data_IF_379517379638
#
_entry.id   IF_379517379638
#
_cell.length_a   1.000
_cell.length_b   1.000
_cell.length_c   1.000
_cell.angle_alpha   90.00
_cell.angle_beta   90.00
_cell.angle_gamma   90.00
#
_symmetry.space_group_name_H-M   'P 1'
#
loop_
_entity.id
_entity.type
_entity.pdbx_description
1 polymer ?
#
# COMPACT_ATOMS: atom_id res chain seq x y z
N UNK A 1 1.60 -78.66 -37.70
CA UNK A 1 0.13 -79.51 -37.13
C UNK A 1 -0.89 -79.10 -36.77
N UNK A 2 -1.97 -79.22 -37.56
CA UNK A 2 -3.45 -78.71 -37.08
C UNK A 2 -3.47 -77.82 -35.81
N UNK A 3 -3.98 -77.05 -36.41
CA UNK A 3 -5.69 -76.24 -36.16
C UNK A 3 -6.64 -76.85 -35.05
N UNK A 4 -7.09 -75.95 -33.65
CA UNK A 4 -8.38 -75.65 -33.96
C UNK A 4 -8.70 -74.85 -32.96
N UNK A 5 -9.13 -73.37 -33.04
CA UNK A 5 -10.26 -73.11 -33.11
C UNK A 5 -11.36 -72.92 -31.66
N UNK A 6 -11.49 -71.67 -31.36
CA UNK A 6 -12.76 -70.85 -30.58
C UNK A 6 -13.95 -72.00 -30.27
N UNK A 7 -14.60 -72.07 -28.90
CA UNK A 7 -15.96 -71.57 -28.71
C UNK A 7 -16.49 -71.24 -26.79
N UNK A 8 -17.42 -70.68 -27.28
CA UNK A 8 -17.92 -69.57 -26.23
C UNK A 8 -18.01 -70.28 -24.74
N UNK A 9 -17.72 -69.26 -23.65
CA UNK A 9 -18.93 -69.67 -22.45
C UNK A 9 -18.87 -67.91 -22.12
N UNK A 10 -19.73 -66.66 -21.84
CA UNK A 10 -20.21 -66.06 -21.21
C UNK A 10 -19.56 -65.30 -19.97
N UNK A 11 -19.32 -63.62 -20.24
CA UNK A 11 -18.83 -64.00 -18.46
C UNK A 11 -19.73 -63.30 -18.07
N UNK A 12 -19.97 -63.61 -16.56
CA UNK A 12 -20.90 -63.06 -15.16
C UNK A 12 -20.20 -61.11 -15.52
N UNK A 13 -20.81 -60.41 -15.48
CA UNK A 13 -22.39 -60.11 -14.64
C UNK A 13 -22.48 -59.00 -14.14
N UNK A 14 -21.60 -57.76 -13.80
CA UNK A 14 -22.28 -56.40 -13.31
C UNK A 14 -21.27 -55.58 -13.47
N UNK A 15 -21.24 -55.04 -14.75
CA UNK A 15 -21.39 -53.27 -14.73
C UNK A 15 -22.50 -52.73 -15.22
N UNK A 16 -23.17 -52.13 -14.38
CA UNK A 16 -24.14 -50.57 -14.52
C UNK A 16 -25.03 -50.21 -13.19
N UNK A 17 -24.26 -49.19 -12.89
CA UNK A 17 -24.60 -47.99 -12.16
C UNK A 17 -23.55 -46.90 -12.19
N UNK A 18 -24.37 -46.21 -12.72
CA UNK A 18 -23.77 -44.70 -12.45
C UNK A 18 -24.27 -43.81 -14.07
N UNK A 19 -25.17 -44.25 -14.73
CA UNK A 19 -26.03 -43.07 -15.85
C UNK A 19 -27.40 -43.39 -15.68
N UNK A 20 -28.31 -42.55 -15.05
CA UNK A 20 -29.47 -41.35 -15.13
C UNK A 20 -29.21 -40.29 -15.30
N UNK A 21 -29.94 -40.06 -16.64
CA UNK A 21 -29.51 -38.71 -17.20
C UNK A 21 -31.04 -38.45 -16.99
N UNK A 22 -31.55 -37.29 -16.38
CA UNK A 22 -32.72 -36.19 -16.32
C UNK A 22 -32.50 -35.26 -17.10
N UNK A 23 -33.50 -34.92 -17.80
CA UNK A 23 -33.77 -33.99 -18.29
C UNK A 23 -35.30 -33.30 -18.17
N UNK A 24 -35.27 -32.19 -18.37
CA UNK A 24 -35.79 -31.02 -17.37
C UNK A 24 -37.25 -30.74 -17.39
N UNK A 25 -37.95 -30.72 -16.28
CA UNK A 25 -39.25 -29.73 -16.39
C UNK A 25 -39.37 -28.68 -15.47
N UNK A 26 -40.09 -27.39 -15.80
CA UNK A 26 -40.90 -26.72 -15.09
C UNK A 26 -40.59 -26.69 -13.74
N UNK A 27 -40.19 -24.77 -13.72
CA UNK A 27 -40.20 -23.57 -12.67
C UNK A 27 -39.78 -23.76 -11.31
N UNK A 28 -38.57 -23.54 -10.93
CA UNK A 28 -38.32 -23.02 -10.35
C UNK A 28 -37.76 -21.76 -10.08
N UNK A 29 -37.86 -20.61 -9.46
CA UNK A 29 -37.42 -19.09 -9.26
C UNK A 29 -36.29 -19.05 -9.14
N UNK A 30 -35.50 -18.30 -9.65
CA UNK A 30 -34.03 -17.80 -10.01
C UNK A 30 -33.78 -17.64 -7.77
N UNK A 31 -32.56 -18.30 -7.30
CA UNK A 31 -32.38 -18.00 -5.81
C UNK A 31 -32.47 -16.26 -5.77
N UNK A 32 -32.65 -16.37 -4.73
CA UNK A 32 -32.71 -14.89 -4.04
C UNK A 32 -30.98 -14.34 -3.79
N UNK A 33 -31.00 -12.93 -4.06
CA UNK A 33 -29.57 -12.44 -3.88
C UNK A 33 -29.23 -13.30 -2.19
N UNK A 34 -28.22 -13.59 -2.30
CA UNK A 34 -27.44 -13.43 -0.36
C UNK A 34 -27.37 -12.37 0.01
N UNK A 35 -28.53 -12.07 0.62
CA UNK A 35 -28.50 -10.70 1.86
C UNK A 35 -27.37 -10.83 2.63
N UNK A 36 -26.07 -9.87 2.39
CA UNK A 36 -25.15 -9.73 3.38
C UNK A 36 -25.07 -9.32 4.69
N UNK A 37 -25.95 -8.72 5.11
CA UNK A 37 -26.76 -7.66 6.15
C UNK A 37 -26.83 -8.44 7.32
N UNK A 38 -26.65 -9.19 7.67
CA UNK A 38 -27.23 -9.91 8.69
C UNK A 38 -26.88 -10.57 10.07
N UNK A 39 -25.39 -10.04 10.60
CA UNK A 39 -24.82 -10.20 11.68
C UNK A 39 -24.28 -8.67 12.09
N UNK A 40 -24.49 -7.76 11.48
CA UNK A 40 -24.04 -6.07 12.45
C UNK A 40 -25.15 -5.57 12.90
N UNK A 41 -26.26 -6.00 13.70
CA UNK A 41 -27.27 -5.54 14.12
C UNK A 41 -26.97 -6.26 15.55
N UNK A 42 -27.06 -4.96 16.60
CA UNK A 42 -27.88 -4.99 18.08
C UNK A 42 -27.03 -5.53 19.09
N UNK A 43 -26.17 -4.93 19.74
CA UNK A 43 -26.50 -4.94 21.27
C UNK A 43 -26.66 -3.63 21.64
N UNK A 44 -27.79 -2.97 22.24
CA UNK A 44 -28.12 -1.77 22.93
C UNK A 44 -27.54 -1.30 24.30
N UNK A 45 -26.66 -0.38 23.90
CA UNK A 45 -26.53 -0.21 25.12
C UNK A 45 -27.08 1.45 25.66
N UNK A 46 -27.45 0.62 27.22
CA UNK A 46 -28.17 1.60 28.04
C UNK A 46 -27.89 2.69 28.17
N UNK A 47 -28.52 3.55 28.18
CA UNK A 47 -27.95 4.95 28.74
C UNK A 47 -28.73 5.72 29.95
N UNK A 48 -28.24 5.69 31.42
CA UNK A 48 -28.45 6.62 32.36
C UNK A 48 -27.79 7.73 32.32
N UNK A 49 -28.08 8.60 33.00
CA UNK A 49 -27.10 10.02 33.41
C UNK A 49 -27.10 10.11 34.73
N UNK A 50 -25.52 10.82 34.66
CA UNK A 50 -25.13 11.93 35.45
C UNK A 50 -23.71 11.92 35.78
N UNK A 51 -23.33 12.95 35.90
CA UNK A 51 -22.75 13.96 37.10
C UNK A 51 -22.43 15.07 36.32
N UNK A 52 -22.56 16.40 36.62
CA UNK A 52 -22.13 17.66 36.33
C UNK A 52 -20.70 17.87 37.43
N UNK A 53 -19.58 18.71 36.41
CA UNK A 53 -18.58 18.90 37.10
C UNK A 53 -17.81 19.72 36.28
N UNK A 54 -18.17 21.22 36.54
CA UNK A 54 -17.24 22.29 37.03
C UNK A 54 -16.15 22.51 35.51
N UNK A 55 -16.58 23.88 35.40
CA UNK A 55 -15.89 25.04 34.65
C UNK A 55 -14.01 25.05 35.07
N UNK A 56 -13.39 25.00 34.39
CA UNK A 56 -11.89 25.67 34.77
C UNK A 56 -11.85 26.89 34.75
N UNK A 57 -11.54 27.39 36.00
CA UNK A 57 -10.86 29.02 36.25
C UNK A 57 -9.69 29.37 35.55
N UNK A 58 -9.98 30.49 34.72
CA UNK A 58 -8.98 31.25 34.39
C UNK A 58 -8.27 32.02 35.22
N UNK A 59 -7.18 31.64 35.90
CA UNK A 59 -6.23 32.71 36.30
C UNK A 59 -5.21 33.00 35.83
N UNK A 60 -5.45 34.44 35.50
CA UNK A 60 -4.65 35.82 35.34
C UNK A 60 -3.26 35.87 35.46
N UNK A 61 -2.83 36.31 34.56
CA UNK A 61 -1.90 37.33 34.12
C UNK A 61 -0.46 37.18 34.59
N UNK A 62 0.74 37.71 33.71
CA UNK A 62 1.59 38.23 33.94
C UNK A 62 1.77 39.59 32.78
N UNK A 63 1.87 40.61 33.14
CA UNK A 63 1.80 42.15 33.02
C UNK A 63 3.47 42.19 32.11
N UNK A 64 3.49 43.18 30.94
CA UNK A 64 4.53 44.17 30.95
C UNK A 64 4.22 44.85 29.71
N UNK A 65 3.10 46.37 30.08
CA UNK A 65 3.53 47.51 29.21
C UNK A 65 3.82 47.33 27.86
N UNK A 66 3.23 47.75 26.61
CA UNK A 66 3.10 48.69 25.54
C UNK A 66 2.54 49.94 25.98
N UNK A 67 3.22 51.04 25.62
CA UNK A 67 2.55 51.98 25.33
C UNK A 67 1.73 52.47 24.20
N UNK A 68 0.12 52.61 23.82
CA UNK A 68 -0.32 53.44 23.08
C UNK A 68 -0.36 54.47 22.96
N UNK A 69 0.48 55.82 22.93
CA UNK A 69 0.36 56.94 21.95
C UNK A 69 0.89 57.56 20.60
N UNK A 70 -0.22 57.28 19.66
CA UNK A 70 -0.47 57.90 18.44
C UNK A 70 -0.33 59.28 18.55
N UNK A 71 1.10 60.08 18.83
CA UNK A 71 0.97 61.79 18.10
C UNK A 71 0.72 61.87 17.12
N UNK A 72 -0.05 62.49 16.06
CA UNK A 72 -0.27 63.25 15.16
C UNK A 72 1.06 63.55 14.70
N UNK A 73 1.65 62.91 13.38
CA UNK A 73 2.46 63.73 12.62
C UNK A 73 1.95 65.00 11.92
N UNK A 74 2.66 66.17 12.35
CA UNK A 74 2.59 67.89 11.18
C UNK A 74 2.75 67.68 9.91
N UNK A 75 2.21 67.93 8.95
CA UNK A 75 2.37 67.83 7.89
C UNK A 75 2.77 69.49 7.83
N UNK A 76 4.34 69.39 7.66
CA UNK A 76 4.60 70.70 7.05
C UNK A 76 4.96 70.49 5.07
N UNK A 77 4.32 71.49 4.63
CA UNK A 77 4.59 71.35 3.38
C UNK A 77 6.23 71.80 2.80
N UNK A 78 6.35 71.12 2.47
CA UNK A 78 7.98 70.90 1.54
C UNK A 78 7.86 71.80 0.46
N UNK A 79 8.67 72.93 0.23
CA UNK A 79 8.48 73.86 -0.68
C UNK A 79 9.22 73.67 -1.85
N UNK A 80 8.89 73.36 -2.50
CA UNK A 80 9.52 73.04 -4.47
C UNK A 80 10.50 73.85 -5.09
N UNK A 81 11.56 73.54 -4.48
CA UNK A 81 12.51 73.94 -5.60
C UNK A 81 12.90 74.11 -6.78
N UNK A 82 12.96 74.39 -7.96
CA UNK A 82 12.78 73.92 -9.22
C UNK A 82 14.86 73.75 -9.44
N UNK A 83 14.69 72.46 -10.49
CA UNK A 83 16.33 72.18 -10.43
C UNK A 83 17.32 73.04 -11.12
N UNK A 84 18.58 73.30 -10.67
CA UNK A 84 19.73 73.87 -11.02
C UNK A 84 20.29 73.01 -12.34
N UNK A 85 19.96 74.18 -13.66
CA UNK A 85 20.45 73.70 -15.14
C UNK A 85 22.21 73.57 -14.74
N UNK A 86 22.06 72.32 -14.81
CA UNK A 86 23.99 71.51 -14.78
C UNK A 86 24.18 70.90 -16.46
N UNK A 87 25.12 71.91 -16.92
CA UNK A 87 25.75 72.02 -18.01
C UNK A 87 25.95 71.03 -18.14
N UNK A 88 25.97 70.50 -19.39
CA UNK A 88 26.12 69.40 -20.54
C UNK A 88 27.84 69.43 -20.23
N UNK A 89 28.58 68.59 -20.22
CA UNK A 89 29.90 68.10 -20.68
C UNK A 89 29.54 67.20 -21.19
N UNK A 90 29.96 67.09 -22.76
CA UNK A 90 30.51 66.12 -23.69
C UNK A 90 31.97 65.65 -23.28
N UNK A 91 31.23 64.32 -22.51
CA UNK A 91 32.34 63.10 -22.94
C UNK A 91 32.58 62.13 -23.81
N UNK A 92 33.28 61.80 -24.18
CA UNK A 92 33.35 60.83 -25.69
C UNK A 92 32.96 59.80 -25.83
N UNK A 93 32.06 58.73 -26.76
CA UNK A 93 32.85 57.18 -26.94
C UNK A 93 33.17 56.37 -26.45
N UNK A 94 32.33 55.45 -25.53
CA UNK A 94 32.77 54.49 -25.19
C UNK A 94 31.05 53.53 -25.85
N UNK A 95 31.96 53.12 -26.82
CA UNK A 95 31.09 51.93 -27.61
C UNK A 95 30.49 50.77 -26.54
N UNK A 96 28.96 51.03 -26.95
CA UNK A 96 28.06 49.91 -25.94
C UNK A 96 28.53 48.54 -27.08
N UNK A 97 29.45 48.59 -26.69
CA UNK A 97 29.62 46.61 -26.97
C UNK A 97 28.58 45.67 -26.60
N UNK A 98 28.09 45.70 -27.68
CA UNK A 98 26.81 44.25 -28.09
C UNK A 98 27.58 43.55 -27.18
N UNK A 99 26.66 42.83 -25.70
CA UNK A 99 27.13 41.71 -25.04
C UNK A 99 26.20 40.82 -26.06
N UNK A 100 26.73 39.94 -27.13
CA UNK A 100 25.83 39.05 -27.91
C UNK A 100 26.17 37.62 -26.96
N UNK A 101 24.85 36.87 -26.42
CA UNK A 101 25.26 36.04 -26.35
C UNK A 101 25.31 35.09 -25.10
N UNK A 102 25.15 35.96 -23.52
CA UNK A 102 24.42 35.45 -22.54
C UNK A 102 23.31 34.39 -22.23
N UNK A 103 22.63 34.05 -23.19
CA UNK A 103 20.81 33.93 -23.29
C UNK A 103 21.34 31.87 -23.24
N UNK A 104 22.40 31.59 -24.28
CA UNK A 104 22.67 30.24 -24.48
C UNK A 104 23.62 29.65 -23.30
N UNK A 105 24.40 30.13 -22.66
CA UNK A 105 24.99 29.74 -21.79
C UNK A 105 24.50 29.94 -20.29
N UNK A 106 23.33 30.41 -19.96
CA UNK A 106 22.03 30.29 -19.03
C UNK A 106 21.37 28.94 -19.39
N UNK A 107 20.85 29.10 -20.88
CA UNK A 107 19.64 27.69 -21.21
C UNK A 107 20.45 26.49 -20.69
N UNK A 108 21.37 26.52 -21.07
CA UNK A 108 22.38 25.16 -20.84
C UNK A 108 22.55 24.99 -19.46
N UNK A 109 22.82 25.85 -18.75
CA UNK A 109 22.83 25.66 -17.13
C UNK A 109 22.14 25.37 -16.69
N UNK A 110 20.70 26.12 -17.07
CA UNK A 110 19.19 25.03 -16.61
C UNK A 110 18.81 23.84 -17.19
N UNK A 111 19.28 23.71 -18.75
CA UNK A 111 19.17 22.40 -19.34
C UNK A 111 19.78 21.02 -17.95
N UNK A 112 21.16 21.55 -17.72
CA UNK A 112 21.82 20.96 -16.66
C UNK A 112 21.39 20.35 -15.32
N UNK A 113 20.91 21.71 -14.99
CA UNK A 113 20.39 21.73 -13.76
C UNK A 113 18.77 20.44 -13.82
N UNK A 114 17.99 21.02 -14.52
CA UNK A 114 17.34 19.85 -14.41
C UNK A 114 17.36 18.50 -14.94
N UNK A 115 18.46 18.11 -15.67
CA UNK A 115 18.92 16.97 -16.28
C UNK A 115 19.47 16.23 -14.79
N UNK A 116 20.35 17.29 -13.93
CA UNK A 116 20.98 16.65 -12.89
C UNK A 116 19.83 16.79 -11.77
N UNK A 117 18.93 17.47 -11.23
CA UNK A 117 17.37 17.38 -10.94
C UNK A 117 16.40 15.98 -11.62
N UNK A 118 16.21 15.70 -12.52
CA UNK A 118 16.00 14.45 -13.48
C UNK A 118 16.38 13.05 -13.06
N UNK A 119 18.05 13.20 -13.10
CA UNK A 119 18.96 12.24 -12.47
C UNK A 119 19.01 11.83 -11.61
N UNK A 120 18.70 12.97 -10.00
CA UNK A 120 18.40 12.76 -8.66
C UNK A 120 17.55 12.08 -8.20
N UNK A 121 16.06 12.60 -9.49
CA UNK A 121 15.06 11.51 -9.13
C UNK A 121 14.73 10.19 -9.25
N UNK A 122 14.71 10.00 -10.33
CA UNK A 122 14.78 8.69 -11.07
C UNK A 122 16.46 8.12 -11.25
N UNK A 123 17.52 8.25 -10.38
CA UNK A 123 18.75 7.33 -10.16
C UNK A 123 18.54 5.92 -9.51
N UNK A 124 18.91 4.97 -10.14
CA UNK A 124 18.91 4.26 -9.22
C UNK A 124 19.36 3.78 -8.22
N UNK A 125 18.99 3.65 -6.91
CA UNK A 125 19.35 3.27 -5.95
C UNK A 125 18.23 2.20 -5.63
N UNK A 126 18.72 0.79 -4.79
CA UNK A 126 17.78 -0.12 -4.33
C UNK A 126 17.02 0.53 -3.52
N UNK A 127 15.96 -0.07 -3.31
CA UNK A 127 14.51 0.57 -2.43
C UNK A 127 14.07 -0.47 -1.59
N UNK A 128 14.05 -1.08 -0.87
CA UNK A 128 13.02 -2.08 -0.14
C UNK A 128 12.25 -1.60 0.94
N UNK A 129 10.66 -1.44 0.24
CA UNK A 129 9.89 -1.07 1.63
C UNK A 129 9.11 -2.81 1.96
N UNK A 130 8.49 -2.23 3.49
CA UNK A 130 7.58 -3.33 3.66
C UNK A 130 6.33 -2.56 3.94
N UNK A 131 5.26 -3.35 3.00
CA UNK A 131 4.29 -3.43 3.27
C UNK A 131 3.22 -3.53 4.15
N UNK A 132 2.17 -3.33 4.67
CA UNK A 132 1.95 -3.88 5.90
C UNK A 132 0.25 -3.35 6.30
N UNK A 133 -0.74 -4.78 5.88
CA UNK A 133 -2.26 -4.38 6.12
C UNK A 133 -2.62 -5.12 7.56
N UNK A 134 -2.73 -3.73 8.16
CA UNK A 134 -3.48 -3.55 9.72
C UNK A 134 -4.51 -3.89 9.77
N UNK A 135 -5.22 -5.14 10.47
CA UNK A 135 -6.06 -5.25 11.13
C UNK A 135 -6.58 -4.42 12.55
N UNK A 136 -7.01 -3.13 12.09
CA UNK A 136 -6.84 -2.25 13.58
C UNK A 136 -8.52 -2.27 13.90
N UNK A 137 -8.50 -2.35 14.79
CA UNK A 137 -9.94 -2.55 15.51
C UNK A 137 -9.79 -1.25 16.38
N UNK A 138 -11.41 0.00 16.61
CA UNK A 138 -11.78 0.90 17.73
C UNK A 138 -10.89 0.78 18.88
N UNK A 139 -9.87 1.47 19.11
CA UNK A 139 -8.96 1.16 20.54
C UNK A 139 -8.24 2.69 20.80
N UNK A 140 -7.83 3.07 21.89
CA UNK A 140 -7.02 4.08 22.03
C UNK A 140 -5.67 4.42 21.25
N UNK A 141 -5.18 3.34 20.96
CA UNK A 141 -4.11 4.07 20.00
C UNK A 141 -4.84 3.77 18.14
N UNK A 142 -4.49 4.56 17.77
CA UNK A 142 -5.19 4.64 16.01
C UNK A 142 -4.32 3.84 15.20
N UNK A 143 -3.36 3.12 15.53
CA UNK A 143 -2.65 1.94 14.82
C UNK A 143 -2.63 0.86 15.84
N UNK A 144 -3.13 0.71 16.52
CA UNK A 144 -3.23 -1.12 17.56
C UNK A 144 -3.75 -1.82 16.76
N UNK A 145 -3.30 -2.82 16.18
CA UNK A 145 -3.75 -3.74 15.68
C UNK A 145 -2.48 -4.90 15.17
N UNK A 146 -2.87 -6.29 14.38
CA UNK A 146 -1.54 -6.80 13.90
C UNK A 146 -1.56 -7.24 12.06
N UNK A 147 -0.30 -6.87 12.13
CA UNK A 147 0.00 -6.91 10.38
C UNK A 147 -0.65 -8.10 10.38
N UNK A 148 -1.66 -8.16 9.51
CA UNK A 148 -1.98 -9.28 9.04
C UNK A 148 -1.45 -9.80 7.32
N UNK A 149 -1.42 -8.44 6.55
CA UNK A 149 -0.68 -8.82 5.36
C UNK A 149 0.53 -8.26 5.48
N UNK A 150 1.82 -8.28 5.00
CA UNK A 150 3.20 -8.40 5.17
C UNK A 150 3.80 -8.66 3.98
N UNK A 151 3.79 -7.33 2.92
CA UNK A 151 4.60 -7.88 1.21
C UNK A 151 5.88 -6.87 1.60
N UNK A 152 6.77 -7.37 1.33
CA UNK A 152 8.52 -7.08 1.06
C UNK A 152 8.70 -6.53 -0.34
N UNK A 153 9.13 -5.56 -0.62
CA UNK A 153 8.68 -4.98 -2.24
C UNK A 153 10.53 -4.40 -2.50
N UNK A 154 10.64 -4.97 -3.41
CA UNK A 154 12.29 -4.01 -3.42
C UNK A 154 12.18 -3.76 -4.92
N UNK A 155 12.74 -2.55 -5.43
CA UNK A 155 13.14 -1.42 -6.56
C UNK A 155 14.60 -1.48 -6.67
N UNK A 156 15.08 -2.74 -7.95
CA UNK A 156 16.31 -2.63 -8.08
C UNK A 156 17.16 -1.71 -8.40
N UNK A 157 18.40 -1.47 -8.57
CA UNK A 157 18.52 -0.06 -9.13
C UNK A 157 18.90 -0.54 -10.81
N UNK A 158 19.34 -1.52 -11.58
CA UNK A 158 19.34 -1.36 -12.91
C UNK A 158 17.93 -1.59 -13.46
N UNK A 159 16.59 -1.77 -12.83
CA UNK A 159 15.44 -2.63 -13.52
C UNK A 159 14.25 -1.89 -12.83
N UNK A 160 13.37 -1.18 -13.92
CA UNK A 160 12.54 -0.31 -12.82
C UNK A 160 11.37 -1.56 -12.77
N UNK A 161 11.46 -2.93 -12.59
CA UNK A 161 10.89 -4.40 -12.39
C UNK A 161 10.67 -3.99 -10.27
N UNK A 162 9.83 -4.40 -10.12
CA UNK A 162 9.20 -4.57 -8.80
C UNK A 162 8.95 -5.77 -8.04
N UNK A 163 10.02 -6.32 -7.41
CA UNK A 163 9.58 -7.65 -7.05
C UNK A 163 9.47 -7.57 -5.56
N UNK A 164 8.57 -8.66 -5.78
CA UNK A 164 7.69 -8.80 -4.42
C UNK A 164 7.76 -9.90 -3.31
N UNK A 165 7.98 -10.04 -1.88
CA UNK A 165 7.72 -11.37 -1.49
C UNK A 165 6.96 -11.14 -0.35
N UNK A 166 5.98 -11.89 -0.38
CA UNK A 166 4.50 -11.87 0.57
C UNK A 166 5.43 -12.63 1.53
N UNK A 167 5.17 -12.28 2.94
CA UNK A 167 5.45 -12.64 4.10
C UNK A 167 4.49 -13.65 5.01
N UNK A 168 4.19 -14.92 5.20
CA UNK A 168 3.24 -15.08 6.00
C UNK A 168 3.19 -14.63 7.43
N UNK A 169 1.83 -14.08 7.55
CA UNK A 169 2.07 -13.76 8.67
C UNK A 169 1.83 -14.19 10.48
N UNK A 170 1.62 -15.70 10.52
CA UNK A 170 1.82 -17.24 11.32
C UNK A 170 3.36 -17.12 11.42
N UNK A 171 4.36 -16.70 10.52
CA UNK A 171 5.52 -17.18 10.45
C UNK A 171 6.55 -16.84 11.84
N UNK A 172 6.84 -17.79 12.56
CA UNK A 172 7.36 -18.03 14.31
C UNK A 172 8.60 -17.33 13.69
N UNK A 173 8.73 -16.25 14.66
CA UNK A 173 10.53 -15.54 14.56
C UNK A 173 10.88 -14.66 15.40
N UNK A 174 11.94 -14.46 16.18
CA UNK A 174 12.62 -13.57 17.07
C UNK A 174 12.04 -12.36 16.64
N UNK A 175 11.24 -11.58 17.43
CA UNK A 175 11.25 -9.93 17.63
C UNK A 175 11.64 -9.01 18.55
N UNK A 176 12.30 -8.22 18.25
CA UNK A 176 13.46 -7.54 18.99
C UNK A 176 12.83 -6.99 20.26
N UNK A 177 13.65 -6.85 21.22
CA UNK A 177 13.18 -6.40 22.53
C UNK A 177 12.02 -7.15 23.07
N UNK A 178 11.35 -8.84 22.63
CA UNK A 178 10.54 -9.28 22.78
C UNK A 178 10.82 -10.55 22.62
N UNK A 179 10.08 -11.83 23.04
CA UNK A 179 10.31 -13.21 23.09
C UNK A 179 10.02 -13.49 21.57
N UNK A 180 9.97 -14.57 20.86
CA UNK A 180 9.57 -15.55 19.64
C UNK A 180 7.92 -15.11 19.93
N UNK A 181 7.76 -14.95 18.76
CA UNK A 181 5.92 -14.92 18.25
C UNK A 181 6.00 -15.15 16.61
N UNK A 182 5.01 -15.21 16.12
CA UNK A 182 4.35 -14.45 15.24
C UNK A 182 4.59 -13.53 14.59
N UNK A 183 5.43 -13.18 13.46
CA UNK A 183 5.99 -11.50 12.88
C UNK A 183 4.77 -10.61 13.14
N UNK A 184 3.40 -11.09 12.93
CA UNK A 184 2.64 -10.13 13.15
C UNK A 184 2.37 -9.43 14.41
N UNK A 185 2.93 -9.93 15.87
CA UNK A 185 2.54 -9.59 16.70
C UNK A 185 3.38 -8.42 17.00
N UNK A 186 4.69 -8.33 15.83
CA UNK A 186 5.76 -7.11 16.00
C UNK A 186 4.87 -5.93 16.44
N UNK A 187 4.36 -5.47 15.27
CA UNK A 187 3.84 -4.25 15.17
C UNK A 187 2.90 -4.03 16.59
N UNK A 188 1.83 -4.77 16.88
CA UNK A 188 0.95 -4.95 18.26
C UNK A 188 1.99 -4.47 19.10
N UNK A 189 2.56 -5.65 19.60
CA UNK A 189 3.19 -5.58 21.20
C UNK A 189 4.22 -3.94 21.03
N UNK A 190 4.93 -3.36 20.19
CA UNK A 190 5.17 -2.11 20.13
C UNK A 190 4.44 -0.92 19.88
N UNK A 191 3.03 -1.01 19.22
CA UNK A 191 2.20 -0.43 19.46
C UNK A 191 1.74 -0.35 20.83
N UNK A 192 1.64 -0.74 21.46
CA UNK A 192 0.94 -1.03 22.66
C UNK A 192 1.92 -0.70 23.69
N UNK A 193 3.31 -0.69 23.87
CA UNK A 193 4.30 -0.43 24.14
C UNK A 193 4.24 1.42 24.34
N UNK A 194 5.22 1.53 22.86
CA UNK A 194 4.85 3.04 22.55
C UNK A 194 4.26 3.28 21.01
N UNK A 195 2.37 4.23 21.25
CA UNK A 195 2.07 4.47 20.10
C UNK A 195 2.81 5.31 19.17
N UNK A 196 2.72 4.52 17.78
CA UNK A 196 3.47 5.05 16.34
C UNK A 196 5.07 4.49 16.33
N UNK A 197 5.52 2.85 17.15
CA UNK A 197 6.22 2.36 17.10
C UNK A 197 6.39 1.41 16.00
N UNK A 198 5.19 0.53 15.46
CA UNK A 198 4.37 -0.65 14.93
C UNK A 198 5.23 -0.81 13.91
N UNK A 199 5.29 0.48 13.01
CA UNK A 199 6.13 0.15 11.74
C UNK A 199 7.64 -0.20 12.08
N UNK A 200 8.17 0.55 12.85
CA UNK A 200 9.61 0.01 12.62
C UNK A 200 10.00 -0.83 13.64
N UNK A 201 9.01 -1.60 14.96
CA UNK A 201 9.27 -2.86 15.18
C UNK A 201 9.04 -3.71 14.34
N UNK A 202 8.11 -4.02 12.84
CA UNK A 202 8.23 -4.62 11.98
C UNK A 202 8.76 -4.84 10.83
N UNK A 203 9.74 -3.36 10.59
CA UNK A 203 10.52 -3.51 9.98
C UNK A 203 11.61 -3.98 10.95
N UNK A 204 12.29 -3.94 12.14
CA UNK A 204 13.14 -4.61 12.58
C UNK A 204 13.21 -6.24 12.80
N UNK A 205 11.98 -6.59 12.82
CA UNK A 205 11.82 -7.69 12.73
C UNK A 205 11.83 -9.00 11.61
N UNK A 206 11.78 -8.12 10.35
CA UNK A 206 12.14 -8.47 9.26
C UNK A 206 13.68 -8.63 9.20
N UNK A 207 13.92 -7.63 9.58
CA UNK A 207 16.01 -7.22 9.28
C UNK A 207 16.62 -8.24 10.28
N UNK A 208 16.32 -8.24 11.32
CA UNK A 208 16.69 -9.26 12.28
C UNK A 208 16.55 -10.73 11.88
N UNK A 209 15.80 -10.81 11.70
CA UNK A 209 15.49 -12.54 10.69
C UNK A 209 16.00 -12.71 9.25
N UNK A 210 15.78 -11.83 8.31
CA UNK A 210 15.94 -12.19 6.79
C UNK A 210 17.33 -11.83 6.86
N UNK A 211 17.96 -11.04 7.12
CA UNK A 211 19.24 -10.65 6.86
C UNK A 211 19.60 -9.38 5.85
N UNK A 212 18.33 -8.81 5.42
CA UNK A 212 17.80 -8.08 4.81
C UNK A 212 17.92 -6.18 5.39
N UNK A 213 18.60 -5.48 4.57
CA UNK A 213 17.98 -3.84 5.27
C UNK A 213 16.58 -3.46 4.31
N UNK A 214 15.97 -2.90 5.49
CA UNK A 214 14.37 -2.93 4.46
C UNK A 214 14.40 -0.82 4.80
N UNK A 215 14.74 -0.20 3.96
CA UNK A 215 14.79 0.91 3.99
C UNK A 215 13.49 1.86 4.22
N UNK A 216 12.08 0.98 4.10
CA UNK A 216 10.71 1.83 4.44
C UNK A 216 10.03 0.56 4.89
N UNK A 217 9.22 1.54 5.44
CA UNK A 217 7.33 0.95 5.85
C UNK A 217 6.86 1.65 5.59
N UNK A 218 5.31 1.32 4.70
CA UNK A 218 3.99 1.85 4.55
C UNK A 218 3.25 0.58 5.44
N UNK A 219 2.21 1.57 6.37
CA UNK A 219 1.09 0.77 6.90
C UNK A 219 -0.13 1.42 6.59
N UNK A 220 -1.17 0.59 6.14
CA UNK A 220 -2.32 0.53 5.81
C UNK A 220 -3.67 0.07 6.54
N UNK A 221 -4.54 1.00 6.75
CA UNK A 221 -5.69 0.21 7.94
C UNK A 221 -6.75 -0.62 6.86
N UNK A 222 -6.85 -2.06 7.41
CA UNK A 222 -8.25 -2.36 6.23
C UNK A 222 -9.70 -2.00 5.88
N UNK A 223 -10.10 -1.10 7.12
CA UNK A 223 -11.28 -0.20 6.81
C UNK A 223 -10.62 1.21 5.40
N UNK A 224 -9.57 1.37 6.26
CA UNK A 224 -8.83 2.57 5.17
C UNK A 224 -8.40 2.01 3.56
N UNK A 225 -8.23 0.90 3.51
CA UNK A 225 -8.50 -0.07 2.36
C UNK A 225 -9.62 0.70 1.28
N UNK A 226 -10.89 -0.06 2.57
CA UNK A 226 -11.80 -0.05 1.64
C UNK A 226 -12.48 1.12 1.50
N UNK A 227 -12.08 2.56 2.54
CA UNK A 227 -12.70 3.32 1.76
C UNK A 227 -11.34 4.12 0.38
N UNK A 228 -10.40 4.07 0.45
CA UNK A 228 -9.46 4.04 -0.87
C UNK A 228 -10.24 3.55 -2.08
N UNK A 229 -10.88 2.46 -2.01
CA UNK A 229 -11.07 1.32 -2.71
C UNK A 229 -12.31 2.48 -3.93
N UNK A 230 -13.28 2.23 -2.34
CA UNK A 230 -14.40 3.35 -2.64
C UNK A 230 -14.41 4.74 -3.37
N UNK A 231 -13.86 5.62 -3.09
CA UNK A 231 -13.28 6.76 -3.24
C UNK A 231 -12.67 6.96 -4.78
N UNK A 232 -12.06 5.49 -5.28
CA UNK A 232 -11.95 5.48 -6.37
C UNK A 232 -13.21 4.87 -7.26
N UNK A 233 -14.23 4.88 -6.81
CA UNK A 233 -15.17 4.43 -7.12
C UNK A 233 -14.91 3.04 -7.79
N UNK A 234 -14.65 1.85 -7.13
CA UNK A 234 -14.48 0.76 -7.12
C UNK A 234 -12.77 0.15 -8.23
N UNK A 235 -12.76 -1.42 -8.14
CA UNK A 235 -11.47 -1.35 -9.13
C UNK A 235 -12.23 -2.76 -9.78
N UNK A 236 -11.79 -2.62 -11.48
CA UNK A 236 -12.10 -4.09 -12.11
C UNK A 236 -10.71 -5.08 -12.26
N UNK A 237 -11.75 -6.09 -12.08
CA UNK A 237 -9.93 -7.39 -11.77
C UNK A 237 -10.75 -8.42 -13.07
N UNK A 238 -10.07 -8.61 -13.58
CA UNK A 238 -10.34 -9.26 -15.22
C UNK A 238 -9.30 -11.16 -14.81
N UNK A 239 -10.37 -11.97 -14.17
CA UNK A 239 -9.77 -13.00 -14.03
C UNK A 239 -9.94 -13.97 -14.90
N UNK A 240 -8.85 -14.50 -15.08
CA UNK A 240 -8.84 -15.86 -16.09
C UNK A 240 -9.48 -16.94 -15.33
N UNK A 241 -9.79 -16.95 -14.63
CA UNK A 241 -10.72 -18.32 -14.00
C UNK A 241 -11.70 -17.95 -13.21
N UNK A 242 -13.17 -18.83 -12.83
CA UNK A 242 -13.32 -18.73 -11.56
C UNK A 242 -12.51 -18.92 -10.25
N UNK A 243 -12.64 -17.61 -9.48
CA UNK A 243 -11.34 -17.36 -8.57
C UNK A 243 -12.20 -16.84 -7.34
N UNK A 244 -12.77 -17.27 -5.76
CA UNK A 244 -13.29 -16.67 -5.03
C UNK A 244 -14.78 -16.61 -4.90
N UNK A 245 -15.11 -16.93 -5.62
CA UNK A 245 -17.10 -16.85 -5.75
C UNK A 245 -17.09 -15.48 -6.95
N UNK A 246 -15.97 -15.40 -7.59
CA UNK A 246 -16.20 -14.51 -8.84
C UNK A 246 -16.41 -15.44 -10.11
N UNK A 247 -16.89 -14.68 -11.32
CA UNK A 247 -16.66 -15.73 -12.30
C UNK A 247 -15.71 -14.94 -13.09
N UNK A 248 -15.13 -15.99 -14.46
CA UNK A 248 -14.07 -15.78 -15.05
C UNK A 248 -14.48 -14.45 -16.22
N UNK A 249 -13.43 -13.73 -16.22
CA UNK A 249 -13.91 -12.25 -16.72
C UNK A 249 -13.89 -10.90 -15.67
N UNK A 250 -13.91 -9.99 -16.23
CA UNK A 250 -14.12 -8.55 -15.62
C UNK A 250 -15.31 -8.16 -15.13
N UNK A 251 -15.07 -8.51 -13.31
CA UNK A 251 -15.58 -8.25 -12.46
C UNK A 251 -15.23 -6.72 -12.05
N UNK A 252 -16.33 -5.99 -11.42
CA UNK A 252 -16.04 -4.72 -10.55
C UNK A 252 -16.22 -5.00 -9.17
N UNK A 253 -15.37 -4.43 -8.19
CA UNK A 253 -15.51 -4.65 -7.41
C UNK A 253 -14.99 -3.14 -6.34
N UNK A 254 -16.42 -3.15 -5.44
CA UNK A 254 -16.53 -2.20 -4.51
C UNK A 254 -15.26 -2.49 -3.33
N UNK A 255 -14.82 -1.79 -2.26
CA UNK A 255 -14.19 -1.28 -0.99
C UNK A 255 -14.04 -2.61 -0.71
N UNK A 256 -15.40 -3.35 -0.30
CA UNK A 256 -15.99 -4.69 0.48
C UNK A 256 -15.66 -5.80 0.45
N UNK A 257 -16.21 -5.66 -1.07
CA UNK A 257 -15.61 -7.06 -2.03
C UNK A 257 -13.99 -6.72 -2.50
N UNK A 258 -13.43 -5.75 -2.99
CA UNK A 258 -12.05 -6.06 -2.84
C UNK A 258 -11.22 -6.51 -1.61
N UNK A 259 -11.59 -6.18 -0.50
CA UNK A 259 -10.99 -6.49 0.78
C UNK A 259 -11.23 -7.98 0.94
N UNK A 260 -12.81 -8.65 0.38
CA UNK A 260 -12.54 -9.50 0.69
C UNK A 260 -12.00 -10.54 -0.56
N UNK A 261 -11.83 -9.96 -1.24
CA UNK A 261 -11.17 -10.80 -2.41
C UNK A 261 -9.31 -10.82 -2.04
N UNK A 262 -8.75 -9.94 -1.67
CA UNK A 262 -7.11 -10.03 -1.06
C UNK A 262 -7.03 -10.60 0.29
N UNK A 263 -8.32 -10.91 0.95
CA UNK A 263 -8.21 -11.44 2.39
C UNK A 263 -8.54 -13.08 2.63
N UNK A 264 -9.28 -13.69 0.73
CA UNK A 264 -9.69 -14.66 0.71
C UNK A 264 -8.15 -15.73 0.95
N UNK A 265 -8.32 -17.08 1.76
CA UNK A 265 -7.69 -17.93 1.53
C UNK A 265 -7.97 -19.46 1.25
N UNK A 266 -9.49 -19.21 0.81
CA UNK A 266 -10.12 -20.81 0.20
C UNK A 266 -9.53 -20.78 -1.27
N UNK A 267 -8.22 -20.90 -1.08
CA UNK A 267 -7.75 -21.52 -2.44
C UNK A 267 -7.73 -22.67 -2.62
N UNK A 268 -7.97 -23.83 -3.83
CA UNK A 268 -7.82 -25.24 -4.03
C UNK A 268 -6.24 -25.20 -4.30
N UNK A 269 -5.56 -24.19 -5.28
CA UNK A 269 -4.40 -24.15 -5.53
C UNK A 269 -3.68 -23.12 -5.09
N UNK A 270 -2.17 -23.43 -4.60
CA UNK A 270 -1.32 -22.89 -4.25
C UNK A 270 -0.91 -21.38 -5.62
N UNK A 271 -0.93 -21.87 -6.75
CA UNK A 271 -0.28 -21.03 -7.64
C UNK A 271 -1.13 -19.46 -7.71
N UNK A 272 -2.78 -20.08 -7.82
CA UNK A 272 -3.62 -19.18 -7.69
C UNK A 272 -3.74 -17.97 -5.98
N UNK A 273 -3.37 -18.64 -5.12
CA UNK A 273 -3.28 -17.90 -3.80
C UNK A 273 -2.16 -16.76 -4.00
N UNK A 274 -1.09 -17.31 -4.92
CA UNK A 274 -0.21 -16.02 -5.12
C UNK A 274 -0.49 -15.21 -6.13
N UNK A 275 -1.11 -15.61 -6.95
CA UNK A 275 -1.46 -14.69 -8.08
C UNK A 275 -2.81 -13.47 -8.02
N UNK A 276 -3.44 -13.65 -6.86
CA UNK A 276 -4.50 -12.88 -6.56
C UNK A 276 -4.07 -11.53 -6.26
N UNK A 277 -2.94 -11.35 -5.01
CA UNK A 277 -3.09 -10.41 -4.40
C UNK A 277 -1.84 -9.15 -5.76
N UNK A 278 -0.81 -10.12 -6.43
CA UNK A 278 -0.35 -9.26 -7.86
C UNK A 278 -1.75 -8.60 -8.76
N UNK A 279 -2.21 -9.64 -9.05
CA UNK A 279 -3.97 -9.20 -9.85
C UNK A 279 -4.47 -7.98 -9.12
N UNK A 280 -4.42 -7.88 -8.12
CA UNK A 280 -5.19 -6.92 -7.53
C UNK A 280 -4.54 -5.54 -7.68
N UNK A 281 -3.03 -5.40 -7.05
CA UNK A 281 -2.26 -4.80 -7.37
C UNK A 281 -2.15 -4.25 -8.51
N UNK A 282 -1.88 -5.03 -9.68
CA UNK A 282 -1.76 -4.81 -11.38
C UNK A 282 -3.43 -4.04 -11.70
N UNK A 283 -4.43 -4.25 -10.98
CA UNK A 283 -6.01 -3.79 -11.57
C UNK A 283 -6.34 -2.67 -10.85
N UNK A 284 -5.62 -2.45 -9.75
CA UNK A 284 -5.37 -1.00 -9.05
C UNK A 284 -4.73 0.02 -10.12
N UNK A 285 -3.17 -0.66 -10.07
CA UNK A 285 -2.65 0.42 -11.08
C UNK A 285 -2.70 0.51 -11.96
N UNK A 286 -4.07 0.06 -12.98
CA UNK A 286 -4.43 0.43 -14.30
C UNK A 286 -5.43 1.07 -14.16
N UNK A 287 -6.25 1.50 -12.63
CA UNK A 287 -7.50 1.91 -12.53
C UNK A 287 -6.51 3.38 -11.97
N UNK A 288 -5.80 3.73 -11.68
CA UNK A 288 -5.07 4.90 -11.34
C UNK A 288 -4.62 5.76 -12.59
N UNK A 289 -4.23 4.30 -14.01
CA UNK A 289 -3.42 4.85 -15.34
C UNK A 289 -4.76 5.64 -15.92
N UNK A 290 -6.18 5.07 -15.60
CA UNK A 290 -7.06 5.67 -16.57
C UNK A 290 -7.73 6.89 -16.17
N UNK A 291 -7.50 7.70 -17.57
CA UNK A 291 -7.86 9.25 -17.33
C UNK A 291 -9.11 9.52 -17.15
N UNK A 292 -10.41 8.44 -17.22
CA UNK A 292 -11.81 8.74 -16.37
C UNK A 292 -11.68 9.05 -15.23
N UNK A 293 -10.81 8.50 -14.68
CA UNK A 293 -11.02 8.37 -12.87
C UNK A 293 -9.91 9.54 -12.17
N UNK A 294 -9.26 10.31 -13.00
CA UNK A 294 -8.38 11.32 -12.60
C UNK A 294 -9.14 12.70 -11.64
N UNK A 295 -10.48 12.56 -12.21
CA UNK A 295 -10.86 13.61 -11.01
C UNK A 295 -11.27 13.35 -9.84
N UNK A 296 -11.07 11.98 -9.67
CA UNK A 296 -11.27 11.28 -8.16
C UNK A 296 -10.32 11.43 -7.34
N UNK A 297 -8.94 11.56 -8.08
CA UNK A 297 -7.76 11.74 -7.49
C UNK A 297 -7.86 12.64 -6.65
N UNK A 298 -7.76 13.81 -6.23
CA UNK A 298 -7.83 14.79 -4.99
C UNK A 298 -8.75 13.66 -3.88
N UNK A 299 -9.34 13.20 -3.98
CA UNK A 299 -10.58 12.51 -2.90
C UNK A 299 -9.67 11.38 -2.49
N UNK A 300 -9.27 10.74 -3.31
CA UNK A 300 -8.36 9.32 -3.22
C UNK A 300 -7.16 9.96 -2.57
N UNK A 301 -6.85 11.05 -2.63
CA UNK A 301 -5.31 11.50 -1.91
C UNK A 301 -5.54 11.58 -0.32
N UNK A 302 -6.92 12.10 -0.57
CA UNK A 302 -7.07 12.72 1.08
C UNK A 302 -7.70 11.43 1.84
N UNK A 303 -8.61 10.51 1.19
CA UNK A 303 -8.54 9.36 1.89
C UNK A 303 -7.34 8.44 2.19
N UNK A 304 -6.46 8.54 1.27
CA UNK A 304 -5.45 7.78 1.22
C UNK A 304 -4.12 8.37 2.40
N UNK A 305 -4.08 9.44 2.71
CA UNK A 305 -3.33 10.61 3.67
C UNK A 305 -3.58 10.03 5.25
N UNK A 306 -5.29 9.54 5.21
CA UNK A 306 -5.76 9.86 6.58
C UNK A 306 -5.82 8.57 6.82
N UNK A 307 -5.38 7.54 6.19
CA UNK A 307 -5.77 5.51 6.14
C UNK A 307 -4.65 4.94 6.52
N UNK A 308 -3.39 5.87 5.36
CA UNK A 308 -1.60 5.27 5.13
C UNK A 308 -0.96 5.64 5.78
N UNK A 309 0.02 5.24 6.37
CA UNK A 309 1.06 5.81 7.43
C UNK A 309 2.43 5.09 6.63
N UNK A 310 3.33 6.52 6.50
CA UNK A 310 4.57 5.69 5.37
C UNK A 310 5.89 6.72 6.07
N UNK A 311 7.00 6.40 6.71
CA UNK A 311 8.19 6.93 6.04
C UNK A 311 9.39 7.03 4.96
N UNK A 312 8.33 6.59 3.71
CA UNK A 312 8.34 6.86 2.26
C UNK A 312 8.61 8.46 2.11
N UNK A 313 10.16 9.08 1.88
CA UNK A 313 10.21 10.41 1.68
C UNK A 313 9.39 10.96 0.13
N UNK A 314 8.56 11.76 0.02
CA UNK A 314 7.78 12.13 -0.72
C UNK A 314 8.34 12.76 -1.96
N UNK A 315 9.72 12.84 -2.03
CA UNK A 315 10.52 13.22 -2.93
C UNK A 315 10.80 11.37 -4.10
N UNK A 316 11.24 10.14 -3.44
CA UNK A 316 11.00 9.48 -3.61
C UNK A 316 9.77 8.14 -4.19
N UNK A 317 8.72 9.52 -4.32
CA UNK A 317 7.59 8.91 -4.68
C UNK A 317 6.84 8.65 -6.27
N UNK A 318 7.79 9.52 -6.98
CA UNK A 318 7.77 9.78 -8.40
C UNK A 318 8.10 8.82 -9.14
N UNK A 319 9.36 8.23 -8.58
CA UNK A 319 10.06 6.95 -8.96
C UNK A 319 9.41 5.99 -8.55
N UNK A 320 9.11 5.77 -7.36
CA UNK A 320 7.84 4.23 -6.57
C UNK A 320 6.80 4.03 -7.72
N UNK A 321 5.96 4.84 -8.01
CA UNK A 321 5.22 5.19 -8.81
C UNK A 321 5.49 4.77 -9.89
N UNK A 322 6.66 5.08 -11.05
CA UNK A 322 7.23 4.79 -12.04
C UNK A 322 7.38 3.60 -12.13
N UNK A 323 7.67 3.03 -10.73
CA UNK A 323 8.17 1.52 -10.81
C UNK A 323 6.90 0.79 -10.87
N UNK A 324 6.30 1.13 -9.88
CA UNK A 324 4.75 0.08 -9.50
C UNK A 324 3.90 0.26 -11.16
N UNK A 325 4.20 1.05 -11.48
CA UNK A 325 3.42 1.50 -12.90
C UNK A 325 4.09 0.58 -14.09
N UNK A 326 5.40 0.57 -14.33
CA UNK A 326 6.09 -0.28 -15.39
C UNK A 326 5.63 -1.51 -14.89
N UNK A 327 5.73 -2.08 -13.85
CA UNK A 327 5.95 -3.53 -13.16
C UNK A 327 4.18 -3.83 -13.72
N UNK A 328 2.90 -3.05 -13.00
CA UNK A 328 1.75 -3.18 -13.78
C UNK A 328 1.80 -3.62 -15.34
N UNK A 329 2.43 -3.23 -16.15
CA UNK A 329 2.21 -3.87 -17.45
C UNK A 329 3.45 -4.28 -18.03
N UNK A 330 4.37 -4.79 -16.97
CA UNK A 330 5.55 -5.67 -17.25
C UNK A 330 5.33 -7.15 -17.21
N UNK A 331 4.70 -6.86 -15.95
CA UNK A 331 4.50 -7.93 -14.52
C UNK A 331 5.52 -7.89 -13.49
N UNK A 332 4.79 -7.66 -12.67
CA UNK A 332 5.78 -7.62 -11.11
C UNK A 332 6.44 -9.43 -11.18
N UNK A 333 7.52 -9.36 -10.35
CA UNK A 333 8.47 -10.62 -9.98
C UNK A 333 7.41 -10.65 -8.37
N UNK A 334 6.79 -11.37 -7.99
CA UNK A 334 5.80 -12.09 -7.09
C UNK A 334 6.55 -13.32 -6.54
N UNK A 335 7.09 -13.23 -5.39
CA UNK A 335 7.09 -14.23 -4.78
C UNK A 335 6.24 -14.83 -3.03
N UNK A 336 5.90 -15.79 -2.89
CA UNK A 336 5.30 -15.70 -0.97
C UNK A 336 6.16 -16.93 -0.62
N UNK A 337 6.35 -17.06 0.40
CA UNK A 337 6.71 -17.80 1.33
C UNK A 337 5.76 -19.31 1.56
N UNK A 338 6.05 -20.33 0.44
CA UNK A 338 4.91 -21.25 0.41
C UNK A 338 5.38 -22.46 1.69
N UNK A 339 3.97 -23.37 1.89
CA UNK A 339 4.10 -24.68 2.22
C UNK A 339 5.40 -25.44 2.58
N UNK A 340 6.32 -25.25 0.75
CA UNK A 340 8.01 -26.02 1.14
C UNK A 340 8.57 -25.23 2.14
N UNK A 341 8.63 -24.12 1.88
CA UNK A 341 9.52 -23.26 2.60
C UNK A 341 9.09 -23.00 4.19
N UNK A 342 7.89 -23.35 4.84
CA UNK A 342 7.63 -22.63 5.93
C UNK A 342 6.89 -24.70 6.48
N UNK A 343 7.28 -24.64 7.97
CA UNK A 343 6.87 -26.29 8.65
C UNK A 343 5.76 -25.73 9.59
N UNK A 344 4.50 -26.14 9.33
CA UNK A 344 3.45 -26.06 10.30
C UNK A 344 3.44 -26.60 11.76
N UNK A 345 3.29 -25.84 12.60
CA UNK A 345 3.76 -26.51 13.75
C UNK A 345 2.64 -25.56 14.79
N UNK A 346 2.62 -26.58 16.49
CA UNK A 346 1.87 -25.95 17.66
C UNK A 346 2.95 -25.79 18.32
N UNK A 347 2.94 -24.57 19.17
CA UNK A 347 3.77 -24.53 20.16
C UNK A 347 2.80 -24.68 21.25
N UNK A 348 3.76 -24.79 22.63
CA UNK A 348 3.45 -25.29 24.21
C UNK A 348 2.14 -24.69 24.50
N UNK A 349 2.44 -23.62 24.21
CA UNK A 349 0.65 -22.87 24.67
C UNK A 349 -0.33 -23.25 23.69
N UNK A 350 -0.64 -23.71 22.83
CA UNK A 350 -1.41 -24.22 21.84
C UNK A 350 -1.35 -23.27 20.66
N UNK A 351 -0.70 -22.63 20.07
CA UNK A 351 -0.87 -21.70 18.97
C UNK A 351 -0.38 -22.22 17.78
N UNK A 352 -1.25 -22.29 16.60
CA UNK A 352 -0.57 -22.55 15.45
C UNK A 352 0.46 -21.82 14.92
N UNK A 353 1.85 -22.04 13.93
CA UNK A 353 2.42 -21.32 14.07
C UNK A 353 3.31 -21.59 12.27
N UNK A 354 4.10 -21.24 11.87
CA UNK A 354 4.81 -21.76 10.50
C UNK A 354 6.65 -21.16 10.66
N UNK A 355 7.12 -22.86 11.49
CA UNK A 355 8.78 -22.26 11.58
C UNK A 355 8.99 -22.42 10.22
N UNK A 356 10.27 -21.31 10.14
CA UNK A 356 10.91 -21.13 8.99
C UNK A 356 12.14 -22.14 8.48
N UNK A 357 12.28 -22.36 7.03
CA UNK A 357 12.77 -23.36 6.95
C UNK A 357 14.40 -22.45 5.99
N UNK A 358 15.18 -22.05 6.37
CA UNK A 358 15.96 -20.82 5.96
C UNK A 358 16.89 -21.26 4.92
N UNK A 359 17.37 -22.89 5.19
CA UNK A 359 17.76 -23.93 3.77
C UNK A 359 17.45 -23.21 2.53
N UNK A 360 15.76 -23.45 2.21
CA UNK A 360 15.08 -23.00 1.13
C UNK A 360 14.63 -21.84 0.78
N UNK A 361 14.80 -20.94 1.95
CA UNK A 361 14.30 -19.40 2.10
C UNK A 361 15.54 -18.31 1.36
N UNK A 362 16.62 -18.60 1.98
CA UNK A 362 17.87 -17.88 2.30
C UNK A 362 17.88 -17.36 0.71
N UNK A 363 18.37 -18.87 -0.21
CA UNK A 363 18.20 -18.69 -1.78
C UNK A 363 17.31 -17.53 -2.48
N UNK A 364 16.18 -17.83 -2.69
CA UNK A 364 14.95 -17.16 -2.75
C UNK A 364 15.52 -15.27 -2.24
N UNK A 365 15.33 -15.35 -1.11
CA UNK A 365 15.43 -14.06 -0.29
C UNK A 365 16.59 -13.41 -0.96
N UNK A 366 17.94 -14.32 -1.15
CA UNK A 366 19.38 -13.35 -1.63
C UNK A 366 19.05 -12.92 -2.95
N UNK A 367 18.20 -13.70 -3.91
CA UNK A 367 18.35 -13.79 -5.31
C UNK A 367 17.27 -12.17 -5.16
N UNK A 368 15.95 -12.12 -4.50
CA UNK A 368 15.47 -10.68 -4.89
C UNK A 368 16.01 -9.65 -3.90
N UNK A 369 16.92 -9.51 -3.09
CA UNK A 369 16.95 -8.65 -2.04
C UNK A 369 19.00 -8.20 -1.33
N UNK A 370 19.39 -8.99 -2.25
CA UNK A 370 20.72 -8.66 -2.56
C UNK A 370 21.33 -8.35 -3.69
#
# INVERSE_FOLDING_TARGET
MNDNHIENQDPDGSESRFNTIIKPDSAAQPPLPVEFESWMDSQPVQVTPAQTTQEPQVVATNTLNVPTEYQPVNVVPVKIEPPVPVKVANDTNHAFRHTKNTKKTGFWLVMVCLLLIFIFFFTPVRTTTLVLGIDWRPSDSPWLGRSDTMILTTIPPVSPQVSMLSIPRDLWLTIPNHYDNRINTAHYFAELETPGSGMQAAKKAVEANFSINVDYAIRVKFTGFVDIVDAFGGVTVNLPEALSGLEAGPNHLNGKQALAFVRDRKASDDFFRQARGQLFITSAIKEVLNPLKWPRIPAVLAVAAANIETDLPIWLWPRTAYALIFSAVKGFDSHTLDRTMVTPWVTDEGAQVLAPNWEVMNPLIDSLFK
#
